data_IF_127293391855
#
_entry.id   IF_127293391855
#
_cell.length_a   1.000
_cell.length_b   1.000
_cell.length_c   1.000
_cell.angle_alpha   90.00
_cell.angle_beta   90.00
_cell.angle_gamma   90.00
#
_symmetry.space_group_name_H-M   'P 1'
#
loop_
_entity.id
_entity.type
_entity.pdbx_description
1 polymer ?
#
# COMPACT_ATOMS: atom_id res chain seq x y z
N UNK A 1 -13.79 19.88 12.98
CA UNK A 1 -13.88 18.73 11.83
C UNK A 1 -12.33 18.03 11.85
N UNK A 2 -12.49 16.29 12.66
CA UNK A 2 -10.93 15.99 12.84
C UNK A 2 -10.89 14.88 11.38
N UNK A 3 -9.63 15.40 10.55
CA UNK A 3 -9.74 14.65 9.22
C UNK A 3 -9.01 13.18 10.24
N UNK A 4 -10.05 11.70 10.22
CA UNK A 4 -9.18 10.83 10.41
C UNK A 4 -8.73 10.59 9.23
N UNK A 5 -7.29 9.91 9.43
CA UNK A 5 -5.90 10.00 8.64
C UNK A 5 -6.13 8.94 8.60
N UNK A 6 -6.91 8.07 7.64
CA UNK A 6 -7.30 6.46 6.90
C UNK A 6 -5.59 6.44 6.70
N UNK A 7 -5.87 4.75 6.76
CA UNK A 7 -4.58 3.68 6.88
C UNK A 7 -4.18 3.56 5.33
N UNK A 8 -2.93 3.78 4.91
CA UNK A 8 -2.43 3.72 3.62
C UNK A 8 -2.61 3.00 2.72
N UNK A 9 -3.17 1.59 3.44
CA UNK A 9 -3.80 0.76 2.76
C UNK A 9 -5.62 1.15 2.25
N UNK A 10 -6.13 1.92 3.21
CA UNK A 10 -7.18 2.54 2.25
C UNK A 10 -7.21 3.28 1.49
N UNK A 11 -6.27 3.68 1.38
CA UNK A 11 -5.95 4.77 0.37
C UNK A 11 -6.17 4.39 -1.33
N UNK A 12 -4.87 3.34 -0.71
CA UNK A 12 -4.31 2.23 -2.36
C UNK A 12 -5.55 1.49 -3.03
N UNK A 13 -6.52 1.11 -1.67
CA UNK A 13 -7.57 0.38 -2.40
C UNK A 13 -8.98 1.37 -3.08
N UNK A 14 -8.80 2.87 -2.72
CA UNK A 14 -10.14 3.22 -3.83
C UNK A 14 -9.09 3.79 -4.25
N UNK A 15 -7.80 4.15 -4.51
CA UNK A 15 -7.03 4.32 -6.14
C UNK A 15 -7.38 3.26 -7.79
N UNK A 16 -6.86 1.72 -6.50
CA UNK A 16 -6.99 0.38 -7.15
C UNK A 16 -8.16 0.18 -7.79
N UNK A 17 -9.78 0.66 -6.67
CA UNK A 17 -10.75 0.01 -7.25
C UNK A 17 -11.00 1.28 -9.02
N UNK A 18 -10.71 2.85 -8.45
CA UNK A 18 -10.89 3.61 -9.69
C UNK A 18 -9.85 3.23 -11.03
N UNK A 19 -8.90 2.58 -10.86
CA UNK A 19 -8.15 2.05 -12.02
C UNK A 19 -8.98 0.99 -12.82
N UNK A 20 -9.71 0.06 -11.61
CA UNK A 20 -9.45 -1.23 -12.15
C UNK A 20 -11.27 -0.99 -12.78
N UNK A 21 -11.39 -0.27 -12.32
CA UNK A 21 -13.21 0.10 -12.86
C UNK A 21 -13.00 0.55 -14.36
N UNK A 22 -12.02 1.97 -14.84
CA UNK A 22 -11.56 1.99 -16.04
C UNK A 22 -11.25 1.31 -16.71
N UNK A 23 -10.19 0.06 -16.45
CA UNK A 23 -9.86 -0.82 -17.47
C UNK A 23 -11.29 -2.00 -17.92
N UNK A 24 -12.10 -2.23 -16.50
CA UNK A 24 -13.45 -2.80 -17.23
C UNK A 24 -14.12 -2.57 -18.00
N UNK A 25 -14.16 -0.83 -18.27
CA UNK A 25 -14.92 -0.50 -19.20
C UNK A 25 -13.94 -0.26 -20.27
N UNK A 26 -12.35 0.16 -20.36
CA UNK A 26 -12.24 -0.65 -21.68
C UNK A 26 -12.44 -1.79 -22.20
N UNK A 27 -12.09 -2.84 -21.34
CA UNK A 27 -12.31 -4.36 -22.09
C UNK A 27 -13.77 -4.44 -22.91
N UNK A 28 -15.07 -3.92 -21.85
CA UNK A 28 -16.32 -3.61 -22.95
C UNK A 28 -16.36 -2.88 -23.94
N UNK A 29 -15.42 -2.13 -24.42
CA UNK A 29 -15.47 -1.46 -25.54
C UNK A 29 -14.79 -2.24 -26.85
N UNK A 30 -13.79 -2.98 -25.91
CA UNK A 30 -12.73 -3.39 -27.08
C UNK A 30 -13.82 -4.66 -27.47
N UNK A 31 -14.81 -5.64 -26.58
CA UNK A 31 -15.68 -6.51 -26.90
C UNK A 31 -16.46 -6.05 -27.76
N UNK A 32 -17.21 -5.21 -27.41
CA UNK A 32 -18.36 -4.03 -28.27
C UNK A 32 -17.74 -3.92 -29.66
N UNK A 33 -16.36 -3.38 -30.09
CA UNK A 33 -15.68 -3.18 -31.32
C UNK A 33 -15.32 -4.63 -31.77
N UNK A 34 -15.47 -5.80 -31.56
CA UNK A 34 -15.10 -6.69 -31.55
C UNK A 34 -13.64 -7.21 -32.21
N UNK A 35 -13.01 -6.02 -31.29
CA UNK A 35 -11.39 -6.53 -31.05
C UNK A 35 -11.06 -8.06 -30.34
N UNK A 36 -11.64 -7.64 -29.42
CA UNK A 36 -11.58 -9.92 -28.59
C UNK A 36 -12.93 -10.39 -28.67
N UNK A 37 -12.30 -11.50 -29.74
CA UNK A 37 -13.35 -12.56 -30.33
C UNK A 37 -13.65 -13.42 -29.49
N UNK A 38 -14.90 -13.48 -28.54
CA UNK A 38 -14.80 -14.54 -27.37
C UNK A 38 -15.95 -15.56 -27.88
N UNK A 39 -16.64 -15.38 -28.87
CA UNK A 39 -17.42 -16.13 -29.80
C UNK A 39 -16.98 -16.19 -30.79
N UNK A 40 -16.80 -17.57 -31.43
CA UNK A 40 -16.53 -18.39 -32.78
C UNK A 40 -17.37 -17.62 -34.08
N UNK A 41 -16.98 -16.79 -34.48
CA UNK A 41 -17.44 -15.67 -36.17
C UNK A 41 -17.63 -16.83 -37.20
N UNK A 42 -19.27 -16.82 -36.43
CA UNK A 42 -20.45 -18.22 -37.73
C UNK A 42 -20.44 -17.10 -38.86
N UNK A 43 -19.96 -15.82 -39.11
CA UNK A 43 -20.62 -15.47 -40.44
C UNK A 43 -19.46 -14.49 -40.83
N UNK A 44 -18.35 -14.44 -41.79
CA UNK A 44 -17.90 -14.04 -43.29
C UNK A 44 -17.17 -12.65 -42.82
N UNK A 45 -17.49 -11.99 -41.57
CA UNK A 45 -16.72 -10.97 -41.56
C UNK A 45 -16.05 -10.73 -40.24
N UNK A 46 -14.86 -11.40 -40.28
CA UNK A 46 -13.42 -11.09 -39.29
C UNK A 46 -12.93 -10.13 -39.46
N UNK A 47 -12.85 -9.41 -38.27
CA UNK A 47 -11.66 -7.87 -38.10
C UNK A 47 -10.48 -8.71 -37.70
N UNK A 48 -9.37 -8.70 -38.29
CA UNK A 48 -7.99 -9.45 -38.34
C UNK A 48 -7.92 -9.43 -36.56
N UNK A 49 -7.46 -10.49 -36.09
CA UNK A 49 -7.08 -10.28 -34.21
C UNK A 49 -6.22 -9.27 -33.96
N UNK A 50 -6.15 -8.61 -33.11
CA UNK A 50 -5.27 -7.71 -32.64
C UNK A 50 -5.36 -8.62 -31.22
N UNK A 51 -4.13 -9.51 -30.99
CA UNK A 51 -3.60 -9.46 -29.80
C UNK A 51 -3.52 -8.84 -28.63
N UNK A 52 -3.13 -8.13 -29.25
CA UNK A 52 -2.55 -6.64 -28.03
C UNK A 52 -3.48 -6.28 -27.44
N UNK A 53 -4.85 -6.56 -27.72
CA UNK A 53 -6.68 -5.91 -27.43
C UNK A 53 -6.64 -7.11 -25.62
N UNK A 54 -6.38 -8.19 -26.07
CA UNK A 54 -6.08 -9.10 -24.59
C UNK A 54 -5.56 -8.61 -23.37
N UNK A 55 -4.80 -7.41 -23.24
CA UNK A 55 -3.97 -6.75 -22.69
C UNK A 55 -5.22 -5.96 -21.23
N UNK A 56 -6.08 -5.44 -22.15
CA UNK A 56 -7.41 -4.75 -21.27
C UNK A 56 -7.74 -6.28 -20.38
N UNK A 57 -8.66 -7.09 -20.90
CA UNK A 57 -9.19 -7.89 -19.89
C UNK A 57 -8.23 -8.86 -18.62
N UNK A 58 -7.09 -8.85 -18.88
CA UNK A 58 -5.38 -8.93 -18.12
C UNK A 58 -5.08 -8.57 -16.90
N UNK A 59 -5.32 -6.83 -17.65
CA UNK A 59 -4.78 -6.24 -16.41
C UNK A 59 -6.30 -6.01 -15.23
N UNK A 60 -7.43 -5.84 -16.05
CA UNK A 60 -8.64 -5.93 -15.07
C UNK A 60 -8.92 -6.99 -14.38
N UNK A 61 -8.22 -8.29 -14.48
CA UNK A 61 -8.77 -9.61 -13.67
C UNK A 61 -7.55 -9.27 -12.48
N UNK A 62 -6.18 -9.19 -12.83
CA UNK A 62 -4.54 -8.82 -11.81
C UNK A 62 -5.59 -7.77 -10.77
N UNK A 63 -5.83 -6.50 -11.79
CA UNK A 63 -6.65 -5.49 -10.41
C UNK A 63 -7.76 -6.06 -9.48
N UNK A 64 -8.77 -6.90 -10.17
CA UNK A 64 -9.43 -7.90 -9.20
C UNK A 64 -9.44 -8.59 -8.38
N UNK A 65 -7.91 -9.11 -8.77
CA UNK A 65 -7.48 -10.31 -7.90
C UNK A 65 -7.30 -9.24 -6.45
N UNK A 66 -6.07 -8.52 -6.95
CA UNK A 66 -5.64 -7.57 -5.77
C UNK A 66 -6.44 -7.21 -4.92
N UNK A 67 -7.41 -6.19 -5.33
CA UNK A 67 -8.86 -5.98 -4.30
C UNK A 67 -9.39 -6.88 -3.95
N UNK A 68 -9.72 -8.15 -4.01
CA UNK A 68 -9.77 -9.71 -3.31
C UNK A 68 -8.97 -10.05 -2.11
N UNK A 69 -8.02 -9.95 -2.65
CA UNK A 69 -6.51 -10.04 -1.43
C UNK A 69 -6.95 -8.99 -0.42
N UNK A 70 -6.85 -7.51 -0.54
CA UNK A 70 -7.15 -6.70 0.05
C UNK A 70 -8.35 -6.84 0.72
N UNK A 71 -9.59 -6.89 0.03
CA UNK A 71 -10.37 -7.39 1.01
C UNK A 71 -10.55 -8.38 2.49
N UNK A 72 -9.94 -9.59 1.76
CA UNK A 72 -10.13 -10.66 2.90
C UNK A 72 -8.53 -10.83 4.14
N UNK A 73 -7.68 -9.97 3.32
CA UNK A 73 -6.51 -9.31 4.16
C UNK A 73 -7.45 -8.13 5.37
N UNK A 74 -8.37 -7.56 5.24
CA UNK A 74 -8.91 -6.70 5.83
C UNK A 74 -9.93 -7.04 7.26
N UNK A 75 -9.87 -8.01 7.48
CA UNK A 75 -10.49 -8.84 8.42
C UNK A 75 -9.31 -9.89 9.20
N UNK A 76 -7.70 -10.16 9.14
CA UNK A 76 -6.78 -10.22 9.77
C UNK A 76 -6.42 -9.14 10.42
N UNK A 77 -5.80 -9.50 11.78
CA UNK A 77 -5.18 -9.36 12.96
C UNK A 77 -3.60 -8.67 12.12
N UNK A 78 -3.01 -7.44 12.68
CA UNK A 78 -1.64 -6.72 12.11
C UNK A 78 -0.57 -7.98 12.11
N UNK A 79 -0.07 -8.01 10.74
CA UNK A 79 1.38 -8.60 10.66
C UNK A 79 1.24 -9.90 9.70
N UNK A 80 0.18 -10.37 10.34
CA UNK A 80 -0.37 -11.62 9.14
C UNK A 80 -0.56 -11.97 7.65
N UNK A 81 -0.66 -10.92 6.64
CA UNK A 81 -0.68 -10.55 5.72
C UNK A 81 0.52 -10.43 4.94
N UNK A 82 0.12 -11.33 3.52
CA UNK A 82 1.09 -11.01 2.76
C UNK A 82 1.56 -9.56 1.80
N UNK A 83 0.89 -8.55 2.51
CA UNK A 83 1.00 -7.51 1.57
C UNK A 83 1.58 -6.38 2.68
N UNK A 84 1.54 -6.91 4.05
CA UNK A 84 1.57 -6.18 5.21
C UNK A 84 2.97 -5.54 5.20
N UNK A 85 3.80 -6.37 4.60
CA UNK A 85 5.26 -6.00 4.57
C UNK A 85 5.45 -4.98 3.31
N UNK A 86 4.71 -4.55 2.57
CA UNK A 86 4.58 -3.85 1.75
C UNK A 86 3.76 -2.16 1.47
N UNK A 87 2.32 -2.64 2.13
CA UNK A 87 1.52 -1.43 3.05
C UNK A 87 1.12 -2.07 3.83
N UNK A 88 1.85 -0.85 4.67
CA UNK A 88 0.91 -1.14 5.97
C UNK A 88 -0.38 -0.55 6.73
N UNK A 89 -1.16 -1.28 7.59
CA UNK A 89 -2.83 -1.24 7.67
C UNK A 89 -3.32 -0.35 8.61
N UNK A 90 -1.24 -0.02 9.31
CA UNK A 90 -1.47 0.34 10.42
C UNK A 90 -2.38 2.30 10.50
N UNK A 91 -3.20 2.80 10.90
CA UNK A 91 -3.55 4.23 11.10
C UNK A 91 -2.42 4.95 10.74
N UNK A 92 -2.86 6.00 9.74
CA UNK A 92 -1.52 6.32 9.30
C UNK A 92 -0.86 7.35 10.60
N UNK A 93 -2.06 7.88 11.68
CA UNK A 93 -1.62 8.98 12.54
C UNK A 93 -0.42 8.21 13.80
N UNK A 94 -0.88 6.80 14.24
CA UNK A 94 -0.31 6.03 14.95
C UNK A 94 1.09 5.97 14.34
N UNK A 95 1.21 5.86 13.20
CA UNK A 95 2.29 5.20 12.38
C UNK A 95 3.67 6.21 12.38
N UNK A 96 2.54 7.73 12.11
CA UNK A 96 3.69 8.81 12.42
C UNK A 96 3.87 9.15 13.79
N UNK A 97 3.63 8.79 14.33
CA UNK A 97 3.86 9.14 16.16
C UNK A 97 5.19 7.94 16.45
N UNK A 98 5.11 6.94 16.00
CA UNK A 98 6.13 6.23 16.25
C UNK A 98 7.26 5.80 15.18
N UNK A 99 6.56 6.07 13.76
CA UNK A 99 7.90 6.67 13.03
C UNK A 99 8.41 7.95 13.41
N UNK A 100 8.12 9.21 14.01
CA UNK A 100 8.38 10.31 14.50
C UNK A 100 9.28 9.81 15.62
N UNK A 101 9.25 9.20 16.65
CA UNK A 101 9.94 8.63 18.02
C UNK A 101 11.26 7.59 17.20
N UNK A 102 10.61 6.74 16.86
CA UNK A 102 11.98 6.15 16.05
C UNK A 102 13.09 6.87 15.13
N UNK A 103 12.56 7.67 14.56
CA UNK A 103 13.14 8.82 14.06
C UNK A 103 14.57 9.55 14.98
N UNK A 104 13.37 10.30 16.36
CA UNK A 104 14.00 10.61 17.49
C UNK A 104 15.30 10.30 18.07
N UNK A 105 14.85 8.93 18.10
CA UNK A 105 15.71 7.80 18.73
C UNK A 105 17.31 7.50 17.68
N UNK A 106 17.17 7.41 16.60
CA UNK A 106 18.04 7.10 15.64
C UNK A 106 18.67 8.13 15.16
N UNK A 107 18.05 9.85 15.24
CA UNK A 107 18.77 11.20 15.25
C UNK A 107 20.20 10.75 15.68
N UNK A 108 21.63 11.54 14.81
CA UNK A 108 22.55 11.30 15.81
C UNK A 108 22.89 12.82 16.87
N UNK A 109 21.89 13.65 16.55
CA UNK A 109 21.45 14.88 16.97
C UNK A 109 21.39 14.75 18.51
N UNK A 110 20.78 13.30 18.38
CA UNK A 110 20.16 12.77 19.90
C UNK A 110 21.47 11.96 20.71
N UNK A 111 22.39 11.73 19.53
CA UNK A 111 23.35 10.99 20.46
C UNK A 111 24.52 11.63 21.19
N UNK A 112 24.68 12.87 20.76
CA UNK A 112 25.57 13.96 21.21
C UNK A 112 24.82 14.12 23.22
N UNK A 113 23.57 15.04 22.91
CA UNK A 113 22.97 15.08 23.80
C UNK A 113 23.03 14.20 24.89
N UNK A 114 22.05 12.87 24.07
CA UNK A 114 21.88 11.89 25.36
C UNK A 114 23.59 11.50 25.67
N UNK A 115 24.25 11.06 25.04
CA UNK A 115 25.45 10.84 26.09
C UNK A 115 26.06 11.77 26.82
N UNK A 116 25.63 13.06 26.49
CA UNK A 116 26.14 14.40 27.73
C UNK A 116 25.30 14.26 29.04
N UNK A 117 24.21 13.86 28.79
CA UNK A 117 23.49 13.34 29.94
C UNK A 117 23.64 12.14 30.97
N UNK A 118 23.98 11.05 30.10
CA UNK A 118 24.25 9.99 30.65
C UNK A 118 25.55 10.39 31.65
N UNK A 119 26.64 10.98 30.89
CA UNK A 119 28.23 11.45 31.03
C UNK A 119 27.85 12.55 32.78
N UNK A 120 26.75 13.48 32.44
CA UNK A 120 26.63 14.01 33.99
C UNK A 120 26.25 13.18 34.88
N UNK A 121 25.10 12.42 34.93
CA UNK A 121 24.50 11.81 35.81
C UNK A 121 25.46 10.14 36.18
N UNK A 122 26.01 9.87 35.34
CA UNK A 122 27.66 9.48 35.90
C UNK A 122 28.68 10.23 37.06
N UNK A 123 28.43 11.37 36.42
CA UNK A 123 29.42 12.20 37.15
C UNK A 123 29.11 12.80 38.35
N UNK A 124 27.58 12.94 38.85
CA UNK A 124 26.95 12.99 39.66
C UNK A 124 27.01 11.96 41.05
N UNK A 125 26.62 11.09 40.39
CA UNK A 125 26.91 9.55 41.39
C UNK A 125 28.31 9.25 41.76
N UNK A 126 29.33 9.25 41.03
CA UNK A 126 30.78 9.37 41.31
C UNK A 126 30.99 10.35 42.26
N UNK A 127 30.44 11.59 42.62
CA UNK A 127 30.91 12.56 43.60
C UNK A 127 29.81 12.15 44.86
N UNK A 128 28.96 11.67 44.58
CA UNK A 128 27.87 11.40 46.18
C UNK A 128 28.87 10.58 46.52
N UNK A 129 29.40 9.18 45.62
CA UNK A 129 29.96 8.14 46.18
C UNK A 129 31.31 8.86 46.74
N UNK A 130 32.16 9.95 46.81
CA UNK A 130 33.42 10.34 47.15
C UNK A 130 33.06 11.35 48.49
N UNK A 131 31.97 11.90 49.00
CA UNK A 131 31.40 12.46 50.12
C UNK A 131 31.31 11.61 51.06
#
# INVERSE_FOLDING_TARGET
MVIYLDSPANRIQRVLIGVTSAFILMTALAISEGLIQILDCGKNICIDRNDYALVFPIISLIGLLLLSIMYFSRNKEHEDALLDKWISREKEDDMRSRLKQEQLEASGDSMGSGWSKMEKEHLEISLEEEE
#
